data_IF_526914035545
#
_entry.id   IF_526914035545
#
_cell.length_a   1.000
_cell.length_b   1.000
_cell.length_c   1.000
_cell.angle_alpha   90.00
_cell.angle_beta   90.00
_cell.angle_gamma   90.00
#
_symmetry.space_group_name_H-M   'P 1'
#
loop_
_entity.id
_entity.type
_entity.pdbx_description
1 polymer ?
#
# COMPACT_ATOMS: atom_id res chain seq x y z
N UNK A 1 7.37 2.03 13.97
CA UNK A 1 6.39 3.20 14.82
C UNK A 1 5.21 3.85 14.00
N UNK A 2 3.99 4.01 14.36
CA UNK A 2 3.13 4.08 13.91
C UNK A 2 2.49 5.63 14.03
N UNK A 3 2.38 6.44 13.27
CA UNK A 3 1.43 7.72 13.65
C UNK A 3 0.45 8.00 12.88
N UNK A 4 -0.38 8.14 13.44
CA UNK A 4 -1.72 8.67 13.07
C UNK A 4 -2.26 9.81 12.93
N UNK A 5 -2.78 10.34 11.80
CA UNK A 5 -3.01 12.09 11.66
C UNK A 5 -4.90 11.63 12.33
N UNK A 6 -4.97 12.48 13.14
CA UNK A 6 -6.09 12.57 14.03
C UNK A 6 -7.31 13.54 13.88
N UNK A 7 -6.71 14.21 12.59
CA UNK A 7 -7.67 15.32 12.01
C UNK A 7 -9.03 14.78 11.55
N UNK A 8 -9.95 15.64 11.76
CA UNK A 8 -11.40 15.25 11.65
C UNK A 8 -11.80 14.70 10.31
N UNK A 9 -11.20 14.80 9.21
CA UNK A 9 -11.22 13.57 8.18
C UNK A 9 -11.00 12.20 8.52
N UNK A 10 -10.44 12.07 9.42
CA UNK A 10 -10.03 10.78 9.73
C UNK A 10 -11.48 10.29 10.67
N UNK A 11 -12.93 10.96 10.76
CA UNK A 11 -13.59 10.19 11.16
C UNK A 11 -14.86 10.15 10.26
N UNK A 12 -14.44 10.64 9.02
CA UNK A 12 -15.21 10.45 7.96
C UNK A 12 -15.78 9.03 7.78
N UNK A 13 -16.97 9.04 7.73
CA UNK A 13 -17.85 7.75 7.55
C UNK A 13 -17.63 7.10 5.68
N UNK A 14 -17.40 5.67 6.24
CA UNK A 14 -17.18 4.89 5.13
C UNK A 14 -18.57 4.05 5.14
N UNK A 15 -19.38 4.02 3.97
CA UNK A 15 -20.13 3.25 4.26
C UNK A 15 -19.54 1.75 3.51
N UNK A 16 -19.82 0.68 4.02
CA UNK A 16 -19.79 -0.70 3.45
C UNK A 16 -20.89 -1.27 3.12
N UNK A 17 -20.84 -2.36 1.97
CA UNK A 17 -22.33 -3.04 1.08
C UNK A 17 -23.29 -3.29 2.10
N UNK A 18 -23.11 -4.41 3.38
CA UNK A 18 -23.58 -4.54 4.04
C UNK A 18 -24.71 -3.55 4.90
N UNK A 19 -24.50 -1.90 4.97
CA UNK A 19 -25.25 -1.35 5.63
C UNK A 19 -24.40 -0.73 7.02
N UNK A 20 -23.42 -1.37 7.10
CA UNK A 20 -22.27 -0.92 8.21
C UNK A 20 -21.84 0.24 7.81
N UNK A 21 -21.52 1.09 8.47
CA UNK A 21 -20.80 2.41 8.81
C UNK A 21 -19.23 2.24 9.92
N UNK A 22 -17.98 2.76 8.91
CA UNK A 22 -17.20 2.96 9.92
C UNK A 22 -16.59 4.02 9.76
N UNK A 23 -15.59 4.35 10.59
CA UNK A 23 -14.86 5.96 10.20
C UNK A 23 -13.54 5.33 9.96
N UNK A 24 -13.08 6.05 8.57
CA UNK A 24 -11.64 6.27 8.13
C UNK A 24 -10.60 5.25 9.16
N UNK A 25 -11.14 6.61 10.82
CA UNK A 25 -10.26 5.87 11.90
C UNK A 25 -10.49 4.33 12.32
N UNK A 26 -11.87 3.81 12.05
CA UNK A 26 -11.58 2.49 12.44
C UNK A 26 -10.99 1.58 11.42
N UNK A 27 -11.34 2.13 10.11
CA UNK A 27 -10.37 1.17 9.34
C UNK A 27 -8.98 0.94 9.45
N UNK A 28 -8.57 2.21 9.95
CA UNK A 28 -6.75 2.66 10.03
C UNK A 28 -6.61 1.24 11.70
N UNK A 29 -6.99 1.46 12.71
CA UNK A 29 -7.21 0.69 13.31
C UNK A 29 -6.97 -0.48 13.19
N UNK A 30 -7.97 -1.00 12.64
CA UNK A 30 -8.05 -2.36 12.08
C UNK A 30 -6.62 -3.05 11.12
N UNK A 31 -6.63 -1.51 10.32
CA UNK A 31 -5.27 -2.47 9.13
C UNK A 31 -3.87 -2.11 10.26
N UNK A 32 -3.88 -1.88 11.20
CA UNK A 32 -2.45 -1.55 11.48
C UNK A 32 -2.69 -3.11 12.61
N UNK A 33 -4.08 -3.34 13.28
CA UNK A 33 -4.04 -4.61 14.28
C UNK A 33 -3.53 -6.12 12.72
N UNK A 34 -3.89 -5.90 11.59
CA UNK A 34 -3.53 -6.68 10.98
C UNK A 34 -2.07 -6.84 10.49
N UNK A 35 -1.60 -5.56 10.92
CA UNK A 35 -0.32 -5.65 9.80
C UNK A 35 0.45 -6.24 11.06
N UNK A 36 0.54 -5.70 12.13
CA UNK A 36 1.20 -6.19 13.52
C UNK A 36 1.10 -7.81 13.35
N UNK A 37 -0.07 -8.56 13.78
CA UNK A 37 -0.25 -9.82 14.05
C UNK A 37 0.98 -10.70 12.43
N UNK A 38 0.62 -9.94 11.50
CA UNK A 38 1.25 -10.36 10.18
C UNK A 38 2.73 -10.16 10.34
N UNK A 39 3.16 -9.13 11.04
CA UNK A 39 4.43 -8.69 11.04
C UNK A 39 4.98 -9.65 11.98
N UNK A 40 4.10 -10.05 13.28
CA UNK A 40 4.72 -11.23 14.43
C UNK A 40 4.71 -11.91 14.17
N UNK A 41 4.04 -12.53 13.14
CA UNK A 41 3.91 -14.61 12.36
C UNK A 41 5.23 -14.43 11.60
N UNK A 42 5.83 -13.01 10.83
CA UNK A 42 7.05 -13.24 10.24
C UNK A 42 8.38 -13.15 11.01
N UNK A 43 7.99 -12.55 11.97
CA UNK A 43 9.01 -12.43 13.67
C UNK A 43 8.62 -11.76 14.84
N UNK A 44 8.18 -13.06 15.68
CA UNK A 44 8.04 -12.29 16.73
C UNK A 44 8.48 -10.83 17.73
N UNK A 45 9.96 -11.03 17.56
CA UNK A 45 11.19 -10.09 17.68
C UNK A 45 10.63 -8.70 17.35
N UNK A 46 9.28 -8.20 16.54
CA UNK A 46 9.20 -6.79 16.12
C UNK A 46 8.30 -6.80 17.26
N UNK A 47 8.33 -4.97 17.20
CA UNK A 47 7.68 -4.39 18.20
C UNK A 47 7.45 -3.02 17.97
N UNK A 48 6.18 -2.53 18.28
CA UNK A 48 5.45 -1.37 17.89
C UNK A 48 5.41 -0.23 18.82
N UNK A 49 5.04 0.83 18.34
CA UNK A 49 4.97 2.21 18.98
C UNK A 49 3.96 2.92 18.23
N UNK A 50 2.90 3.92 18.87
CA UNK A 50 2.03 4.60 17.96
C UNK A 50 2.30 6.11 18.93
N UNK A 51 1.74 7.19 17.73
CA UNK A 51 1.79 8.37 18.03
C UNK A 51 0.67 8.48 17.47
N UNK A 52 -0.04 9.58 17.83
CA UNK A 52 -0.99 10.63 17.33
C UNK A 52 -0.33 11.88 16.41
N UNK A 53 -0.84 12.70 15.40
CA UNK A 53 -0.56 13.90 15.33
C UNK A 53 -1.63 14.60 14.84
N UNK A 54 -2.45 15.35 16.32
CA UNK A 54 -3.15 16.45 15.69
C UNK A 54 -2.35 17.75 15.83
N UNK A 55 -3.03 18.69 16.23
CA UNK A 55 -2.17 20.21 16.50
C UNK A 55 -1.03 20.13 16.92
N UNK A 56 -0.52 19.23 17.85
CA UNK A 56 1.01 18.97 18.00
C UNK A 56 0.92 17.15 18.26
N UNK A 57 2.03 16.43 18.00
CA UNK A 57 2.23 15.12 17.87
C UNK A 57 2.52 14.64 19.33
N UNK A 58 1.84 13.71 19.72
CA UNK A 58 1.83 12.98 21.48
C UNK A 58 2.13 11.32 20.76
N UNK A 59 2.36 10.87 22.15
CA UNK A 59 2.99 9.72 21.90
C UNK A 59 1.54 8.56 22.63
N UNK A 60 1.35 7.82 22.30
CA UNK A 60 0.29 7.06 22.64
C UNK A 60 0.61 5.76 24.08
N UNK A 61 1.70 5.49 23.79
CA UNK A 61 2.41 4.44 24.38
C UNK A 61 3.68 4.76 24.98
N UNK A 62 4.15 4.86 26.35
CA UNK A 62 5.32 4.99 26.89
C UNK A 62 6.55 4.19 26.24
N UNK A 63 6.59 2.92 25.88
CA UNK A 63 7.46 2.48 24.94
C UNK A 63 6.71 1.09 24.07
N UNK A 64 8.12 0.90 23.54
CA UNK A 64 7.30 -0.59 22.27
C UNK A 64 6.69 -1.37 22.68
N UNK A 65 6.03 -2.14 22.03
CA UNK A 65 5.18 -3.50 22.53
C UNK A 65 5.24 -4.53 21.33
N UNK A 66 5.20 -5.59 21.73
CA UNK A 66 5.32 -6.75 20.48
C UNK A 66 3.33 -7.24 20.77
N UNK A 67 2.63 -6.50 21.73
CA UNK A 67 1.26 -7.78 22.17
C UNK A 67 0.72 -6.57 21.66
N UNK A 68 -0.84 -7.34 21.13
CA UNK A 68 -1.84 -6.86 20.82
C UNK A 68 -2.80 -5.71 21.68
N UNK A 69 -2.87 -6.10 23.14
CA UNK A 69 -3.44 -5.83 24.05
C UNK A 69 -3.01 -4.10 24.09
N UNK A 70 -1.60 -3.99 23.80
CA UNK A 70 -0.44 -2.79 23.85
C UNK A 70 -1.24 -2.00 22.82
N UNK A 71 -1.78 -2.27 21.95
CA UNK A 71 -1.71 -1.19 20.45
C UNK A 71 -3.58 -0.82 21.10
N UNK A 72 -4.29 -1.95 21.16
CA UNK A 72 -5.43 -1.19 21.95
C UNK A 72 -5.94 -0.52 22.93
N UNK A 73 -5.12 -0.46 23.33
CA UNK A 73 -5.12 0.36 24.83
C UNK A 73 -4.44 1.76 24.49
N UNK A 74 -3.36 1.66 23.29
CA UNK A 74 -3.01 2.71 22.81
C UNK A 74 -4.02 3.04 21.91
N UNK A 75 -4.76 3.14 21.21
CA UNK A 75 -6.03 3.31 20.19
C UNK A 75 -7.16 3.95 21.48
N UNK A 76 -7.19 3.41 22.34
CA UNK A 76 -8.51 4.06 23.44
C UNK A 76 -7.89 5.02 23.27
N UNK A 77 -6.29 5.62 23.79
CA UNK A 77 -5.87 6.96 23.94
C UNK A 77 -5.57 7.75 22.67
N UNK A 78 -6.21 7.53 21.97
CA UNK A 78 -6.56 8.49 20.53
C UNK A 78 -8.02 9.46 21.42
N UNK A 79 -7.54 10.42 21.40
CA UNK A 79 -8.91 11.53 22.07
C UNK A 79 -8.58 13.00 21.13
N UNK A 80 -9.02 13.79 21.42
CA UNK A 80 -9.47 15.29 20.53
C UNK A 80 -9.49 15.21 19.33
N UNK A 81 -10.71 15.13 18.70
CA UNK A 81 -10.71 15.93 17.50
C UNK A 81 -11.00 17.33 17.24
N UNK A 82 -9.40 17.70 16.52
CA UNK A 82 -9.67 19.32 16.53
C UNK A 82 -9.45 19.11 14.68
N UNK A 83 -9.97 20.14 13.84
CA UNK A 83 -9.41 20.77 12.59
C UNK A 83 -8.67 21.75 13.38
N UNK A 84 -6.89 21.10 12.56
CA UNK A 84 -5.74 22.14 13.10
C UNK A 84 -5.50 22.24 11.33
N UNK A 85 -5.30 23.76 11.62
CA UNK A 85 -4.59 24.50 10.06
C UNK A 85 -2.95 24.31 9.94
N UNK A 86 -2.40 23.24 10.80
CA UNK A 86 -0.98 23.18 10.95
C UNK A 86 -1.06 21.44 11.50
N UNK A 87 0.01 20.89 10.27
CA UNK A 87 0.80 19.60 10.35
C UNK A 87 1.85 19.35 10.47
N UNK A 88 2.99 19.89 11.91
CA UNK A 88 3.80 20.08 12.25
C UNK A 88 4.50 18.32 12.80
N UNK A 89 5.63 18.05 11.49
CA UNK A 89 6.16 16.35 12.23
C UNK A 89 7.68 16.85 12.74
N UNK A 90 7.88 17.89 12.82
CA UNK A 90 9.05 18.29 13.80
C UNK A 90 9.29 16.89 14.95
N UNK A 91 8.07 17.36 15.40
CA UNK A 91 8.27 16.45 17.04
C UNK A 91 8.55 15.05 16.92
N UNK A 92 7.76 14.40 16.35
CA UNK A 92 7.59 13.43 15.03
C UNK A 92 8.83 12.89 14.96
N UNK A 93 9.94 13.94 13.90
CA UNK A 93 11.14 12.97 12.97
C UNK A 93 11.97 13.25 14.67
N UNK A 94 11.61 13.95 15.08
CA UNK A 94 12.90 14.09 16.60
C UNK A 94 12.94 13.23 17.97
N UNK A 95 11.37 12.42 17.63
CA UNK A 95 11.16 11.14 18.31
C UNK A 95 11.99 10.21 17.52
N UNK A 96 11.10 10.01 16.53
CA UNK A 96 11.62 8.66 15.65
C UNK A 96 13.22 8.77 15.66
N UNK A 97 14.10 9.76 15.40
CA UNK A 97 15.31 10.21 15.29
C UNK A 97 16.07 9.42 16.72
N UNK A 98 15.50 9.53 17.69
CA UNK A 98 16.15 9.77 19.25
C UNK A 98 15.52 8.05 19.37
N UNK A 99 14.65 7.40 18.97
CA UNK A 99 13.75 5.92 19.14
C UNK A 99 15.08 4.97 18.21
N UNK A 100 15.69 5.72 16.90
CA UNK A 100 15.93 4.68 16.18
C UNK A 100 17.35 4.76 16.56
N UNK A 101 17.82 5.74 16.80
CA UNK A 101 19.40 5.63 17.79
C UNK A 101 19.40 4.37 18.90
N UNK A 102 18.32 4.44 19.66
CA UNK A 102 18.31 3.29 20.95
C UNK A 102 18.27 2.03 19.94
N UNK A 103 17.86 1.94 18.60
CA UNK A 103 17.28 0.88 18.02
C UNK A 103 18.32 0.49 17.28
N UNK A 104 19.20 1.15 16.95
CA UNK A 104 20.35 0.82 16.11
C UNK A 104 21.56 0.16 17.18
N UNK A 105 21.86 1.01 18.72
CA UNK A 105 22.27 0.52 19.98
C UNK A 105 22.26 -1.42 20.09
N UNK A 106 20.73 -1.54 19.64
CA UNK A 106 20.04 -3.05 19.86
C UNK A 106 19.93 -4.03 18.77
N UNK A 107 21.12 -3.58 17.39
CA UNK A 107 20.74 -4.22 16.40
C UNK A 107 19.90 -4.27 15.72
N UNK A 108 18.79 -3.07 15.54
CA UNK A 108 17.57 -3.14 15.13
C UNK A 108 17.53 -1.87 14.20
N UNK A 109 16.94 -1.77 13.20
CA UNK A 109 16.55 -0.57 12.65
C UNK A 109 14.70 0.31 13.09
N UNK A 110 14.49 1.03 12.60
CA UNK A 110 13.44 2.16 12.95
C UNK A 110 12.75 2.35 11.66
N UNK A 111 11.60 2.10 11.29
CA UNK A 111 10.64 2.18 10.24
C UNK A 111 9.28 3.21 11.21
N UNK A 112 8.88 4.36 10.84
CA UNK A 112 7.99 5.30 11.27
C UNK A 112 6.64 5.02 9.84
N UNK A 113 5.50 4.56 9.66
CA UNK A 113 4.69 4.74 8.99
C UNK A 113 3.53 6.05 9.09
N UNK A 114 3.58 6.70 8.73
CA UNK A 114 2.58 7.97 8.96
C UNK A 114 1.40 7.28 7.97
N UNK A 115 0.21 7.42 8.84
CA UNK A 115 -1.14 8.09 8.79
C UNK A 115 -1.70 9.21 8.04
N UNK A 116 -1.18 9.78 6.87
CA UNK A 116 -1.90 11.06 6.93
C UNK A 116 -3.71 11.16 6.27
N UNK A 117 -4.40 12.20 6.92
CA UNK A 117 -5.38 11.82 6.70
C UNK A 117 -6.22 13.86 6.17
N UNK A 118 -5.69 14.52 6.72
CA UNK A 118 -5.39 16.12 5.85
C UNK A 118 -5.41 16.08 4.28
N UNK A 119 -6.76 16.57 3.50
CA UNK A 119 -6.41 16.97 2.49
C UNK A 119 -6.44 17.84 1.96
N UNK A 120 -6.00 19.38 2.82
CA UNK A 120 -6.10 20.63 2.41
C UNK A 120 -4.83 21.28 3.66
N UNK A 121 -4.33 20.79 4.28
CA UNK A 121 -3.11 21.14 4.68
C UNK A 121 -2.11 20.26 4.69
N UNK A 122 -0.97 20.80 3.70
CA UNK A 122 0.35 20.39 3.38
C UNK A 122 1.34 20.13 4.83
N UNK A 123 1.94 18.82 5.12
CA UNK A 123 2.62 18.72 6.21
C UNK A 123 3.92 19.61 5.96
N UNK A 124 4.81 20.37 7.74
CA UNK A 124 5.95 20.59 6.98
C UNK A 124 6.65 20.33 8.33
N UNK A 125 8.08 20.49 7.89
CA UNK A 125 8.85 20.20 9.46
C UNK A 125 10.10 21.02 8.98
N UNK A 126 10.79 20.64 10.24
CA UNK A 126 12.02 21.61 10.76
C UNK A 126 12.88 19.81 10.66
N UNK A 127 13.75 19.43 10.30
CA UNK A 127 14.51 18.91 10.46
C UNK A 127 15.81 18.53 9.18
N UNK A 128 16.77 18.27 9.78
CA UNK A 128 17.99 18.57 8.84
C UNK A 128 18.33 17.41 7.99
N UNK A 129 18.42 17.68 6.44
CA UNK A 129 18.01 16.82 5.40
C UNK A 129 19.03 15.75 5.50
N UNK A 130 20.43 15.91 5.63
CA UNK A 130 21.51 15.24 6.29
C UNK A 130 21.17 14.43 7.10
N UNK A 131 20.14 14.16 8.49
CA UNK A 131 20.24 12.97 8.88
C UNK A 131 18.27 12.01 8.57
N UNK A 132 19.42 11.19 7.90
CA UNK A 132 18.88 10.34 7.47
C UNK A 132 18.73 8.91 8.30
N UNK A 133 17.96 8.96 9.64
CA UNK A 133 17.76 7.84 10.83
C UNK A 133 16.82 6.85 10.57
N UNK A 134 15.87 7.13 10.33
CA UNK A 134 14.49 6.03 10.39
C UNK A 134 14.52 5.94 8.72
N UNK A 135 13.34 4.95 8.30
CA UNK A 135 12.55 5.10 7.21
C UNK A 135 11.25 5.20 7.24
N UNK A 136 10.63 6.98 6.50
CA UNK A 136 9.40 6.80 6.52
C UNK A 136 8.56 6.36 5.49
N UNK A 137 7.74 5.52 5.78
CA UNK A 137 6.16 5.45 4.84
C UNK A 137 4.88 5.85 5.55
N UNK A 138 4.58 6.45 3.83
CA UNK A 138 3.42 7.48 3.95
C UNK A 138 2.16 6.68 3.77
N UNK A 139 1.08 6.43 4.57
CA UNK A 139 -0.25 6.64 3.78
C UNK A 139 -1.20 7.15 3.68
N UNK A 140 -1.52 8.17 2.29
CA UNK A 140 -1.87 9.48 2.40
C UNK A 140 -3.69 9.11 2.52
N UNK A 141 -4.34 9.64 2.89
CA UNK A 141 -5.99 9.20 2.81
C UNK A 141 -6.71 10.42 3.21
N UNK A 142 -6.80 10.89 1.70
CA UNK A 142 -7.67 11.97 1.61
C UNK A 142 -9.06 11.99 0.42
N UNK A 143 -9.84 13.23 0.53
CA UNK A 143 -11.06 12.98 -0.22
C UNK A 143 -10.75 13.37 -1.12
N UNK A 144 -11.42 13.01 -2.14
CA UNK A 144 -11.68 13.58 -3.91
C UNK A 144 -11.17 14.88 -3.76
N UNK A 145 -10.36 15.86 -4.78
CA UNK A 145 -10.10 17.22 -4.83
C UNK A 145 -11.34 17.98 -5.10
N UNK A 146 -11.61 18.79 -4.45
CA UNK A 146 -12.99 20.37 -4.23
C UNK A 146 -11.93 21.28 -3.93
N UNK A 147 -13.29 22.65 -4.12
CA UNK A 147 -12.68 24.06 -3.92
C UNK A 147 -12.15 24.03 -2.59
N UNK A 148 -12.09 23.24 -1.56
CA UNK A 148 -11.66 23.57 -0.15
C UNK A 148 -10.54 23.15 0.10
N UNK A 149 -9.96 21.96 -0.51
CA UNK A 149 -8.97 21.32 -0.17
C UNK A 149 -7.76 21.10 -1.39
N UNK A 150 -6.92 20.59 -1.32
CA UNK A 150 -5.79 20.26 -2.31
C UNK A 150 -4.71 19.57 -1.99
N UNK A 151 -5.58 18.02 -2.13
CA UNK A 151 -4.74 17.02 -1.98
C UNK A 151 -3.44 16.50 -2.52
N UNK A 152 -3.25 17.08 -4.20
CA UNK A 152 -1.87 17.24 -4.91
C UNK A 152 -0.47 17.83 -4.14
N UNK A 153 -1.13 19.49 -3.25
CA UNK A 153 0.32 19.85 -2.11
C UNK A 153 0.58 19.23 -1.33
N UNK A 154 -0.41 18.63 -0.64
CA UNK A 154 0.02 17.49 0.35
C UNK A 154 0.46 16.45 0.11
N UNK A 155 0.38 15.73 -0.99
CA UNK A 155 1.01 14.21 -1.74
C UNK A 155 2.40 15.00 -1.99
N UNK A 156 2.39 16.15 -2.86
CA UNK A 156 3.85 16.47 -2.94
C UNK A 156 4.70 16.93 -1.39
N UNK A 157 4.28 17.25 -0.77
CA UNK A 157 4.68 17.84 0.81
C UNK A 157 5.16 16.24 1.51
N UNK A 158 4.30 15.47 0.98
CA UNK A 158 4.60 14.15 1.93
C UNK A 158 5.85 13.46 0.85
N UNK A 159 5.87 13.62 0.13
CA UNK A 159 6.66 13.19 -1.06
C UNK A 159 8.08 13.11 -0.96
N UNK A 160 8.14 14.64 -0.61
CA UNK A 160 9.28 15.40 -0.35
C UNK A 160 9.96 15.51 1.41
N UNK A 161 9.17 15.32 2.19
CA UNK A 161 8.94 15.01 3.61
C UNK A 161 9.76 13.42 4.02
N UNK A 162 9.08 12.70 2.90
CA UNK A 162 9.59 11.04 2.53
C UNK A 162 10.98 10.88 2.21
N UNK A 163 11.12 11.78 1.18
CA UNK A 163 12.86 11.92 0.56
C UNK A 163 13.75 12.06 1.69
N UNK A 164 13.49 13.23 2.08
CA UNK A 164 14.34 14.64 2.76
C UNK A 164 14.68 13.39 4.09
N UNK A 165 14.17 12.92 4.67
CA UNK A 165 14.22 12.04 6.25
C UNK A 165 14.64 10.10 5.60
N UNK A 166 14.32 9.78 4.84
CA UNK A 166 14.61 8.05 4.84
C UNK A 166 15.68 7.75 4.88
N UNK A 167 16.61 6.68 5.71
CA UNK A 167 17.29 5.89 5.49
C UNK A 167 17.38 5.08 4.01
N UNK A 168 16.14 4.07 3.89
CA UNK A 168 16.16 3.08 3.04
C UNK A 168 14.59 3.59 2.40
N UNK A 169 14.48 3.43 1.00
CA UNK A 169 13.77 3.63 0.31
C UNK A 169 12.11 3.66 1.14
N UNK A 170 11.36 4.85 1.23
CA UNK A 170 9.93 5.05 2.01
C UNK A 170 9.16 4.68 0.53
N UNK A 171 8.19 3.83 0.99
CA UNK A 171 6.96 4.26 0.12
C UNK A 171 6.03 5.03 0.36
N UNK A 172 5.02 5.50 -0.32
CA UNK A 172 3.93 6.32 -0.19
C UNK A 172 2.75 6.04 -0.80
N UNK A 173 1.75 5.31 -0.29
CA UNK A 173 0.58 5.02 -1.16
C UNK A 173 -0.94 6.09 -1.13
N UNK A 174 -1.22 6.79 -2.01
CA UNK A 174 -2.34 7.52 -2.11
C UNK A 174 -3.44 6.78 -1.69
N UNK A 175 -4.87 7.37 -1.28
CA UNK A 175 -6.37 6.58 -1.90
C UNK A 175 -7.11 7.89 -1.29
N UNK A 176 -7.76 8.31 -2.66
CA UNK A 176 -8.73 9.83 -2.56
C UNK A 176 -9.88 9.08 -2.30
N UNK A 177 -10.32 8.02 -2.16
CA UNK A 177 -12.14 7.73 -1.89
C UNK A 177 -12.10 6.90 -0.16
N UNK A 178 -10.79 6.03 0.18
CA UNK A 178 -10.89 6.17 1.32
C UNK A 178 -11.39 4.10 1.49
N UNK A 179 -11.62 3.23 0.71
CA UNK A 179 -12.17 2.45 0.39
C UNK A 179 -10.97 1.69 1.39
N UNK A 180 -11.74 0.43 2.04
CA UNK A 180 -10.77 -0.01 3.47
C UNK A 180 -9.98 -0.87 2.50
N UNK A 181 -10.72 -1.81 1.73
CA UNK A 181 -9.82 -2.28 0.69
C UNK A 181 -8.69 -2.70 0.33
N UNK A 182 -8.36 -1.18 -0.33
CA UNK A 182 -7.59 -0.31 -0.79
C UNK A 182 -6.28 -0.28 0.30
N UNK A 183 -6.87 0.30 1.60
CA UNK A 183 -5.77 0.35 2.69
C UNK A 183 -5.47 -0.74 3.10
N UNK A 184 -6.20 -1.57 3.00
CA UNK A 184 -5.74 -3.06 3.48
C UNK A 184 -4.69 -3.55 2.53
N UNK A 185 -4.53 -3.73 1.29
CA UNK A 185 -3.68 -3.95 0.43
C UNK A 185 -2.36 -3.48 0.83
N UNK A 186 -2.72 -2.10 0.52
CA UNK A 186 -1.38 -1.04 0.55
C UNK A 186 -0.44 -1.44 2.36
N UNK A 187 -1.23 -1.93 3.71
CA UNK A 187 -0.36 -2.14 4.34
C UNK A 187 0.07 -3.75 4.72
N UNK A 188 -0.62 -4.71 3.44
CA UNK A 188 -0.01 -5.88 3.23
C UNK A 188 1.17 -5.65 2.55
N UNK A 189 1.46 -4.40 1.48
CA UNK A 189 2.51 -4.22 0.98
C UNK A 189 4.16 -3.78 1.49
N UNK A 190 3.52 -3.34 2.82
CA UNK A 190 4.40 -2.55 3.73
C UNK A 190 4.58 -3.57 4.99
N UNK A 191 4.77 -4.77 4.34
CA UNK A 191 5.14 -5.84 5.27
C UNK A 191 6.28 -6.33 5.24
N UNK A 192 6.56 -5.76 3.81
CA UNK A 192 8.15 -5.60 3.82
C UNK A 192 8.96 -5.26 4.55
N UNK A 193 10.64 -5.95 5.07
CA UNK A 193 11.49 -5.03 5.39
C UNK A 193 11.76 -4.07 4.75
N UNK A 194 11.95 -2.97 5.07
CA UNK A 194 12.42 -1.50 4.31
C UNK A 194 14.15 -1.81 3.69
N UNK A 195 14.66 -2.64 4.70
CA UNK A 195 15.94 -3.28 3.56
C UNK A 195 15.82 -4.03 2.46
N UNK A 196 14.84 -4.97 2.59
CA UNK A 196 15.02 -6.39 2.01
C UNK A 196 14.13 -6.09 0.29
N UNK A 197 12.93 -4.81 0.46
CA UNK A 197 12.05 -4.66 -0.78
C UNK A 197 12.93 -3.74 -1.98
N UNK A 198 12.26 -4.04 -2.72
CA UNK A 198 12.56 -3.39 -4.27
C UNK A 198 12.31 -1.59 -3.93
N UNK A 199 12.38 -1.27 -5.14
CA UNK A 199 12.46 0.14 -4.65
C UNK A 199 10.33 0.50 -5.26
N UNK A 200 9.67 1.10 -4.96
CA UNK A 200 8.22 1.20 -4.66
C UNK A 200 7.49 1.19 -6.22
N UNK A 201 8.31 1.85 -7.58
CA UNK A 201 8.15 1.51 -8.80
C UNK A 201 7.61 -0.03 -9.56
N UNK A 202 9.16 -0.44 -8.49
CA UNK A 202 9.19 -2.41 -9.23
C UNK A 202 8.21 -3.07 -8.50
N UNK A 203 7.55 -2.59 -7.86
CA UNK A 203 6.80 -3.40 -6.99
C UNK A 203 5.67 -4.09 -8.02
N UNK A 204 6.22 -5.45 -8.50
CA UNK A 204 5.04 -6.38 -9.12
C UNK A 204 3.91 -7.34 -8.36
N UNK A 205 2.72 -6.48 -8.32
CA UNK A 205 2.01 -7.40 -7.31
C UNK A 205 1.29 -8.25 -8.80
N UNK A 206 1.21 -9.60 -8.49
CA UNK A 206 0.37 -10.16 -9.38
C UNK A 206 -1.20 -10.13 -9.46
N UNK A 207 -1.35 -9.71 -10.66
CA UNK A 207 -3.17 -9.41 -10.40
C UNK A 207 -3.64 -10.56 -10.42
N UNK A 208 -5.12 -10.66 -9.62
CA UNK A 208 -6.39 -11.66 -9.30
C UNK A 208 -6.08 -12.37 -11.06
N UNK A 209 -5.84 -13.54 -11.14
CA UNK A 209 -6.51 -14.46 -12.16
C UNK A 209 -7.93 -14.57 -12.79
N UNK A 210 -8.73 -13.93 -12.15
CA UNK A 210 -10.35 -14.10 -12.18
C UNK A 210 -10.79 -13.61 -13.05
N UNK A 211 -10.04 -13.18 -14.13
CA UNK A 211 -10.43 -12.48 -15.43
C UNK A 211 -9.47 -13.18 -16.72
N UNK A 212 -10.23 -14.43 -16.82
CA UNK A 212 -9.75 -14.96 -17.63
C UNK A 212 -11.48 -15.50 -18.26
N UNK A 213 -11.78 -14.52 -18.93
CA UNK A 213 -13.14 -14.62 -19.79
C UNK A 213 -12.35 -15.35 -20.83
N UNK A 214 -13.11 -16.44 -21.48
CA UNK A 214 -12.18 -17.43 -22.58
C UNK A 214 -12.75 -16.20 -23.86
N UNK A 215 -12.10 -15.95 -24.57
CA UNK A 215 -11.84 -15.22 -25.50
C UNK A 215 -11.82 -16.36 -27.20
N UNK A 216 -13.55 -15.86 -27.10
CA UNK A 216 -13.88 -17.31 -28.41
C UNK A 216 -13.14 -16.62 -29.84
N UNK A 217 -12.02 -17.51 -30.07
CA UNK A 217 -11.11 -16.83 -31.44
C UNK A 217 -12.10 -17.20 -32.74
N UNK A 218 -12.54 -16.29 -33.28
CA UNK A 218 -13.47 -16.25 -34.50
C UNK A 218 -12.34 -15.77 -35.59
N UNK A 219 -11.75 -17.27 -36.24
CA UNK A 219 -11.28 -17.51 -37.55
C UNK A 219 -11.83 -16.76 -38.62
N UNK A 220 -11.45 -15.94 -39.14
CA UNK A 220 -12.03 -15.38 -40.80
C UNK A 220 -11.20 -14.66 -41.22
N UNK A 221 -9.85 -15.05 -42.55
CA UNK A 221 -10.29 -15.48 -43.79
C UNK A 221 -10.02 -15.04 -44.96
N UNK A 222 -8.63 -15.25 -45.71
CA UNK A 222 -8.70 -14.46 -46.89
C UNK A 222 -7.75 -13.21 -46.33
N UNK A 223 -6.59 -12.86 -47.24
CA UNK A 223 -6.48 -13.18 -48.92
C UNK A 223 -4.84 -12.22 -48.78
N UNK A 224 -4.29 -12.97 -49.70
CA UNK A 224 -3.04 -12.62 -50.65
C UNK A 224 -2.70 -12.61 -51.39
N UNK A 225 -2.12 -10.90 -52.08
CA UNK A 225 -1.66 -10.42 -52.90
C UNK A 225 -0.20 -9.69 -53.11
N UNK A 226 1.54 -9.76 -53.50
CA UNK A 226 2.18 -9.36 -53.32
C UNK A 226 2.71 -7.83 -54.71
N UNK A 227 3.59 -7.36 -54.13
CA UNK A 227 5.01 -7.14 -55.04
C UNK A 227 4.97 -5.07 -55.04
N UNK A 228 5.79 -3.74 -54.84
CA UNK A 228 7.36 -4.07 -55.60
C UNK A 228 7.57 -2.84 -54.66
N UNK A 229 8.86 -3.58 -54.91
CA UNK A 229 10.41 -3.08 -54.43
C UNK A 229 10.70 -1.38 -54.68
N UNK A 230 12.11 -0.65 -54.08
CA UNK A 230 12.82 0.30 -54.65
C UNK A 230 13.70 0.46 -53.31
N UNK A 231 14.84 0.15 -53.31
CA UNK A 231 16.27 0.22 -52.27
C UNK A 231 16.84 1.62 -52.37
N UNK A 232 17.62 2.13 -52.11
CA UNK A 232 18.60 2.74 -51.99
C UNK A 232 19.50 3.10 -51.01
N UNK A 233 20.80 2.86 -50.67
CA UNK A 233 21.62 2.74 -50.25
C UNK A 233 22.30 3.08 -48.26
N UNK A 234 22.90 2.93 -47.53
CA UNK A 234 24.43 2.62 -47.60
C UNK A 234 25.08 2.85 -46.50
N UNK A 235 25.08 1.70 -45.29
CA UNK A 235 25.88 2.11 -44.44
C UNK A 235 26.68 0.58 -43.47
N UNK A 236 27.67 0.27 -43.96
CA UNK A 236 28.08 -0.64 -43.33
C UNK A 236 28.36 -0.89 -41.75
N UNK A 237 27.34 -1.68 -41.25
CA UNK A 237 27.32 -2.24 -39.64
C UNK A 237 27.82 -3.17 -39.56
N UNK A 238 28.79 -3.54 -39.00
CA UNK A 238 29.66 -4.71 -38.82
C UNK A 238 28.41 -5.69 -38.27
N UNK A 239 27.94 -6.79 -38.98
CA UNK A 239 26.32 -7.44 -38.30
C UNK A 239 27.13 -8.72 -37.97
N UNK A 240 27.01 -9.01 -36.79
CA UNK A 240 27.77 -10.51 -36.31
C UNK A 240 26.39 -11.32 -36.93
N UNK A 241 26.89 -11.92 -38.27
CA UNK A 241 25.58 -12.98 -38.39
C UNK A 241 25.57 -14.41 -37.73
N UNK A 242 24.37 -14.00 -36.96
CA UNK A 242 23.79 -14.96 -36.08
C UNK A 242 22.92 -15.79 -36.90
N UNK A 243 23.44 -17.23 -36.70
CA UNK A 243 22.44 -17.94 -37.82
C UNK A 243 20.99 -17.88 -37.42
N UNK A 244 20.22 -18.16 -38.50
CA UNK A 244 18.78 -17.75 -38.73
C UNK A 244 18.45 -18.88 -37.18
N UNK A 245 18.55 -19.73 -36.92
CA UNK A 245 18.78 -20.68 -36.11
C UNK A 245 18.93 -20.04 -34.72
N UNK A 246 19.88 -19.28 -34.62
CA UNK A 246 20.68 -18.83 -33.45
C UNK A 246 19.65 -17.80 -32.68
N UNK A 247 19.03 -17.11 -33.93
CA UNK A 247 18.15 -15.86 -33.32
C UNK A 247 16.83 -16.56 -32.87
N UNK A 248 15.87 -17.72 -33.71
CA UNK A 248 15.04 -18.49 -33.47
C UNK A 248 15.04 -19.36 -32.31
N UNK A 249 16.39 -19.71 -31.63
CA UNK A 249 16.70 -20.40 -30.30
C UNK A 249 16.78 -19.35 -29.17
N UNK A 250 17.16 -18.32 -29.13
CA UNK A 250 16.99 -17.08 -28.58
C UNK A 250 15.73 -16.53 -28.41
N UNK A 251 15.01 -16.51 -29.70
CA UNK A 251 13.31 -15.98 -29.10
C UNK A 251 12.90 -16.77 -28.49
N UNK A 252 13.18 -18.60 -28.52
CA UNK A 252 12.40 -19.09 -28.06
C UNK A 252 12.71 -19.58 -26.52
N UNK A 253 14.05 -19.50 -26.03
CA UNK A 253 14.22 -19.25 -24.57
C UNK A 253 13.59 -17.63 -23.80
N UNK A 254 13.81 -16.56 -24.65
CA UNK A 254 13.24 -15.76 -24.47
C UNK A 254 11.77 -15.52 -23.86
N UNK A 255 10.83 -16.43 -25.26
CA UNK A 255 9.96 -16.74 -24.50
C UNK A 255 9.23 -17.32 -23.64
N UNK A 256 10.56 -18.45 -23.46
CA UNK A 256 9.86 -19.54 -22.44
C UNK A 256 10.19 -18.53 -21.07
N UNK A 257 11.48 -18.04 -20.88
CA UNK A 257 11.87 -17.50 -19.13
C UNK A 257 10.42 -16.09 -19.50
N UNK A 258 10.10 -15.73 -20.41
CA UNK A 258 8.31 -14.68 -20.16
C UNK A 258 7.19 -15.93 -19.36
N UNK A 259 7.12 -17.08 -19.78
CA UNK A 259 6.19 -18.14 -19.89
C UNK A 259 6.47 -17.76 -18.34
N UNK A 260 7.52 -18.75 -18.14
CA UNK A 260 8.03 -18.73 -16.69
C UNK A 260 8.37 -17.59 -15.30
N UNK A 261 8.17 -16.72 -15.62
CA UNK A 261 8.18 -15.78 -14.97
C UNK A 261 6.48 -15.03 -14.84
N UNK A 262 5.52 -15.60 -15.77
CA UNK A 262 4.02 -15.46 -15.58
C UNK A 262 3.53 -15.91 -15.26
N UNK A 263 4.00 -17.58 -15.20
CA UNK A 263 3.53 -18.41 -14.00
C UNK A 263 4.26 -18.45 -12.75
N UNK A 264 5.45 -17.88 -12.10
CA UNK A 264 5.61 -17.23 -10.90
C UNK A 264 4.81 -16.57 -10.38
N UNK A 265 4.45 -14.92 -11.49
CA UNK A 265 3.99 -14.28 -10.75
C UNK A 265 2.31 -15.05 -10.35
N UNK A 266 1.44 -15.98 -11.26
CA UNK A 266 0.55 -16.23 -10.90
C UNK A 266 0.04 -17.01 -9.74
N UNK A 267 1.47 -17.95 -9.37
CA UNK A 267 1.65 -18.53 -7.89
C UNK A 267 1.78 -17.29 -6.81
N UNK A 268 2.64 -16.32 -7.19
CA UNK A 268 2.64 -15.63 -5.85
C UNK A 268 1.52 -14.59 -5.64
N UNK A 269 0.89 -14.47 -6.90
CA UNK A 269 -0.33 -13.64 -6.49
C UNK A 269 -1.52 -14.30 -5.40
N UNK A 270 -1.39 -16.01 -5.58
CA UNK A 270 -2.18 -16.99 -4.87
C UNK A 270 -2.20 -17.27 -3.91
N UNK A 271 -0.64 -17.36 -3.77
CA UNK A 271 -0.16 -17.04 -2.57
C UNK A 271 -0.17 -16.33 -1.60
N UNK A 272 -0.53 -14.77 -2.13
CA UNK A 272 -0.47 -13.53 -1.36
C UNK A 272 -2.25 -13.68 -0.61
N UNK A 273 -2.89 -13.81 -1.75
CA UNK A 273 -4.12 -13.96 -1.39
C UNK A 273 -5.05 -14.69 -0.58
N UNK A 274 -4.25 -16.24 -0.55
CA UNK A 274 -4.35 -17.12 0.04
C UNK A 274 -3.99 -17.07 1.80
N UNK A 275 -2.24 -16.44 1.76
CA UNK A 275 -2.02 -15.71 3.24
C UNK A 275 -2.18 -14.79 3.42
N UNK A 276 -2.90 -13.57 3.03
CA UNK A 276 -3.78 -12.89 2.99
C UNK A 276 -5.24 -13.49 3.48
N UNK A 277 -6.12 -14.06 3.42
CA UNK A 277 -7.47 -14.65 3.52
C UNK A 277 -7.01 -16.08 4.62
N UNK A 278 -5.84 -16.79 4.83
CA UNK A 278 -6.12 -16.91 5.97
C UNK A 278 -5.16 -16.35 7.29
N UNK A 279 -4.79 -15.44 7.01
CA UNK A 279 -4.43 -14.74 7.88
C UNK A 279 -5.65 -13.88 8.52
N UNK A 280 -6.38 -13.35 7.87
CA UNK A 280 -7.72 -12.38 7.80
C UNK A 280 -8.97 -13.58 8.75
N UNK A 281 -8.72 -15.07 8.07
CA UNK A 281 -9.62 -15.96 9.03
C UNK A 281 -9.28 -16.25 10.51
N UNK A 282 -7.68 -16.45 10.53
CA UNK A 282 -7.31 -16.49 11.86
C UNK A 282 -7.34 -15.29 13.18
N UNK A 283 -8.12 -14.06 12.41
CA UNK A 283 -8.19 -13.18 13.55
C UNK A 283 -9.70 -13.26 13.52
N UNK A 284 -10.82 -13.82 12.93
CA UNK A 284 -11.86 -13.90 12.92
C UNK A 284 -12.02 -14.90 14.30
N UNK A 285 -11.22 -15.97 13.50
CA UNK A 285 -11.40 -16.65 14.80
C UNK A 285 -10.92 -16.47 16.60
N UNK A 286 -9.99 -15.53 16.65
CA UNK A 286 -9.35 -15.21 17.30
C UNK A 286 -10.40 -14.04 18.13
N UNK A 287 -11.68 -13.74 17.57
CA UNK A 287 -12.67 -13.36 18.14
C UNK A 287 -12.40 -11.92 18.64
N UNK A 288 -11.62 -10.95 18.02
CA UNK A 288 -10.99 -9.70 18.39
C UNK A 288 -12.23 -9.10 17.83
N UNK A 289 -12.63 -8.58 18.75
CA UNK A 289 -13.56 -7.74 19.65
C UNK A 289 -12.94 -6.01 19.49
N UNK A 290 -13.58 -4.91 18.48
CA UNK A 290 -12.79 -4.12 18.47
C UNK A 290 -13.52 -2.87 18.10
N UNK A 291 -13.55 -1.96 18.72
CA UNK A 291 -15.05 -1.15 19.05
C UNK A 291 -16.38 -1.61 18.93
N UNK A 292 -16.69 -2.79 19.60
CA UNK A 292 -17.81 -3.38 20.00
C UNK A 292 -18.66 -4.15 18.59
N UNK A 293 -17.49 -4.53 17.45
CA UNK A 293 -18.00 -5.09 16.76
C UNK A 293 -16.30 -5.91 16.04
N UNK A 294 -16.91 -7.15 15.17
CA UNK A 294 -16.15 -8.18 15.26
C UNK A 294 -15.44 -7.95 14.00
N UNK A 295 -13.96 -7.92 13.95
CA UNK A 295 -13.15 -8.01 12.79
C UNK A 295 -13.66 -8.89 11.59
N UNK A 296 -14.72 -9.94 11.84
CA UNK A 296 -15.54 -10.62 11.31
C UNK A 296 -16.46 -9.78 10.42
N UNK A 297 -17.27 -9.09 10.94
CA UNK A 297 -18.63 -8.13 10.35
C UNK A 297 -18.00 -7.05 9.36
N UNK A 298 -16.33 -6.38 9.71
CA UNK A 298 -15.69 -5.59 8.73
C UNK A 298 -15.48 -6.60 7.78
N UNK A 299 -14.57 -7.79 7.89
CA UNK A 299 -14.30 -8.61 6.59
C UNK A 299 -15.55 -9.31 5.69
N UNK A 300 -16.36 -9.35 5.92
CA UNK A 300 -17.82 -9.67 5.50
C UNK A 300 -18.38 -8.90 4.94
N UNK A 301 -18.07 -7.20 4.95
CA UNK A 301 -18.86 -6.06 4.82
C UNK A 301 -17.87 -6.06 3.14
N UNK A 302 -16.71 -6.21 3.45
CA UNK A 302 -15.14 -6.04 2.28
C UNK A 302 -15.41 -7.07 1.37
N UNK A 303 -15.81 -8.41 1.82
CA UNK A 303 -15.82 -9.40 0.94
C UNK A 303 -17.25 -9.51 -0.01
N UNK A 304 -18.31 -8.70 0.85
CA UNK A 304 -19.91 -8.49 -0.49
C UNK A 304 -18.74 -7.27 -1.70
N UNK A 305 -17.90 -6.73 -1.11
CA UNK A 305 -17.43 -5.36 -2.43
C UNK A 305 -16.38 -5.50 -3.14
N UNK A 306 -16.06 -6.97 -2.99
CA UNK A 306 -15.09 -8.04 -3.59
C UNK A 306 -15.53 -8.45 -5.26
N UNK A 307 -16.90 -8.51 -4.86
CA UNK A 307 -17.88 -9.83 -5.96
C UNK A 307 -18.54 -8.53 -6.64
N UNK A 308 -19.37 -6.96 -6.17
CA UNK A 308 -19.84 -6.45 -6.86
C UNK A 308 -18.91 -6.07 -7.67
N UNK A 309 -17.48 -5.68 -8.07
CA UNK A 309 -16.79 -4.85 -8.87
C UNK A 309 -16.27 -5.98 -10.12
N UNK A 310 -17.12 -7.27 -9.88
CA UNK A 310 -16.66 -8.16 -10.77
C UNK A 310 -17.86 -8.47 -11.54
N UNK A 311 -18.64 -7.67 -11.55
CA UNK A 311 -20.04 -7.58 -12.52
C UNK A 311 -20.19 -5.93 -12.88
N UNK A 312 -19.79 -5.51 -13.77
CA UNK A 312 -20.14 -4.31 -14.78
C UNK A 312 -20.73 -4.96 -15.85
N UNK A 313 -22.24 -5.26 -15.86
CA UNK A 313 -23.52 -5.68 -17.14
C UNK A 313 -24.57 -5.23 -16.90
N UNK A 314 -24.92 -3.81 -16.58
CA UNK A 314 -26.24 -3.52 -17.33
C UNK A 314 -26.17 -2.00 -18.06
N UNK A 315 -26.05 -2.85 -20.09
CA UNK A 315 -26.28 -2.13 -20.85
C UNK A 315 -27.68 -2.01 -20.68
N UNK A 316 -28.11 -0.87 -20.27
CA UNK A 316 -29.82 -0.21 -20.49
C UNK A 316 -29.45 0.41 -21.94
N UNK A 317 -30.19 -0.26 -22.94
CA UNK A 317 -30.87 -0.22 -24.40
C UNK A 317 -31.80 0.77 -24.43
N UNK A 318 -31.55 1.86 -24.90
CA UNK A 318 -33.03 2.56 -25.45
C UNK A 318 -34.00 2.00 -26.26
N UNK A 319 -35.21 1.53 -26.43
CA UNK A 319 -36.09 1.47 -27.53
C UNK A 319 -36.85 3.14 -28.38
#
# INVERSE_FOLDING_TARGET
>A
MFCIDIDNECLKEIKVSNGQIFTRLDVIKQSILLFMHAKLSINSHHRFAFSALGKSTYRLQKEFSSTIESALAAFRGITEHSSSDQADLTLLFREAAHEAKKSRAQNRILRLILIYCRSSVPPYHQWPVTQKLFTLDVMYLHDKPESINCPQKVYDALVDALEQVSEYEGYIFESGQGLPRTLFRHMCVLLSHPHQRCIQDDIDIPKSLTKKTEAVEKTTGGEIVPVSSQELGGAEKEQVHLNEADHERLQAELSGAETELEMAKGEAANAFEEGYSACIQKFAEAGVDISGRSFADIFAALEEEFHEEANPLDPAIPA
#
